data_IF_501753380842
#
_entry.id   IF_501753380842
#
_cell.length_a   1.000
_cell.length_b   1.000
_cell.length_c   1.000
_cell.angle_alpha   90.00
_cell.angle_beta   90.00
_cell.angle_gamma   90.00
#
_symmetry.space_group_name_H-M   'P 1'
#
loop_
_entity.id
_entity.type
_entity.pdbx_description
1 polymer ?
#
# COMPACT_ATOMS: atom_id res chain seq x y z
N UNK A 1 14.70 -5.31 -2.85
CA UNK A 1 15.13 -5.62 -4.77
C UNK A 1 15.76 -6.79 -4.82
N UNK A 2 15.46 -7.37 -5.62
CA UNK A 2 16.65 -8.07 -6.45
C UNK A 2 17.78 -7.42 -6.93
N UNK A 3 19.23 -7.77 -6.22
CA UNK A 3 20.34 -7.20 -6.68
C UNK A 3 20.69 -7.40 -8.34
N UNK A 4 21.39 -6.54 -9.15
CA UNK A 4 21.85 -7.27 -10.47
C UNK A 4 20.97 -6.91 -11.39
N UNK A 5 19.63 -7.16 -11.29
CA UNK A 5 18.68 -7.01 -12.00
C UNK A 5 18.61 -5.82 -13.22
N UNK A 6 19.65 -5.08 -12.65
CA UNK A 6 19.62 -3.72 -13.67
C UNK A 6 20.82 -3.62 -14.62
N UNK A 7 21.60 -4.99 -14.50
CA UNK A 7 22.95 -4.83 -15.14
C UNK A 7 23.78 -4.23 -14.50
N UNK A 8 25.21 -3.85 -15.19
CA UNK A 8 25.97 -3.04 -15.20
C UNK A 8 26.14 -1.99 -15.92
N UNK A 9 26.65 -0.69 -15.72
CA UNK A 9 26.71 0.52 -16.25
C UNK A 9 28.55 0.05 -17.07
N UNK A 10 27.91 0.61 -18.33
CA UNK A 10 29.02 0.51 -19.44
C UNK A 10 30.14 1.31 -19.34
N UNK A 11 30.20 2.03 -18.76
CA UNK A 11 31.16 3.12 -18.50
C UNK A 11 32.39 3.08 -17.40
N UNK A 12 31.63 2.59 -16.16
CA UNK A 12 31.97 1.95 -14.72
C UNK A 12 32.52 1.05 -14.60
N UNK A 13 31.47 0.14 -15.12
CA UNK A 13 31.98 -2.01 -14.93
C UNK A 13 31.18 -1.76 -13.83
N UNK A 14 30.39 -0.97 -12.98
CA UNK A 14 29.69 -0.79 -11.69
C UNK A 14 28.64 -1.73 -11.91
N UNK A 15 28.24 -2.56 -11.00
CA UNK A 15 26.58 -2.80 -11.02
C UNK A 15 25.74 -1.33 -10.30
N UNK A 16 24.53 -1.92 -11.38
CA UNK A 16 24.31 -0.52 -11.37
C UNK A 16 22.98 -0.81 -10.44
N UNK A 17 23.05 0.65 -9.52
CA UNK A 17 22.00 0.64 -8.20
C UNK A 17 20.77 0.96 -8.78
N UNK A 18 19.70 0.79 -7.68
CA UNK A 18 18.24 0.92 -7.54
C UNK A 18 18.12 2.65 -7.33
N UNK A 19 17.64 3.47 -8.08
CA UNK A 19 17.02 4.76 -8.07
C UNK A 19 16.25 4.47 -6.20
N UNK A 20 16.79 5.36 -5.38
CA UNK A 20 16.00 5.63 -4.35
C UNK A 20 14.09 5.84 -4.30
N UNK A 21 13.94 6.55 -5.17
CA UNK A 21 12.69 6.86 -5.41
C UNK A 21 11.89 5.03 -5.26
N UNK A 22 12.58 4.69 -6.50
CA UNK A 22 12.34 2.89 -6.66
C UNK A 22 12.67 2.19 -5.18
N UNK A 23 13.19 2.48 -4.31
CA UNK A 23 13.34 1.48 -2.91
C UNK A 23 12.35 2.00 -2.33
N UNK A 24 12.12 3.15 -2.17
CA UNK A 24 11.19 3.84 -1.06
C UNK A 24 10.10 3.04 -1.62
N UNK A 25 9.25 3.07 -3.54
CA UNK A 25 8.13 3.08 -3.52
C UNK A 25 7.75 1.52 -3.34
N UNK A 26 9.27 0.73 -3.03
CA UNK A 26 9.46 -1.04 -3.56
C UNK A 26 8.84 -1.36 -1.52
N UNK A 27 9.47 -0.03 -1.23
CA UNK A 27 9.36 -0.76 0.07
C UNK A 27 8.13 -0.75 0.83
N UNK A 28 7.37 0.24 0.44
CA UNK A 28 5.90 0.89 0.93
C UNK A 28 5.19 -0.30 0.71
N UNK A 29 5.41 -1.09 -0.81
CA UNK A 29 4.72 -2.19 -0.72
C UNK A 29 4.66 -3.76 0.02
N UNK A 30 6.02 -3.76 -0.12
CA UNK A 30 6.77 -4.89 0.81
C UNK A 30 6.24 -4.56 2.05
N UNK A 31 6.15 -3.72 3.11
CA UNK A 31 5.60 -3.05 3.89
C UNK A 31 3.82 -3.33 4.35
N UNK A 32 3.64 -2.73 3.13
CA UNK A 32 1.71 -2.57 2.92
C UNK A 32 1.14 -3.69 3.60
N UNK A 33 0.14 -3.70 4.60
CA UNK A 33 -1.26 -4.61 5.41
C UNK A 33 -1.73 -5.52 3.61
N UNK A 34 -1.64 -4.84 2.21
CA UNK A 34 -2.11 -5.64 1.40
C UNK A 34 -0.63 -6.71 0.68
N UNK A 35 0.10 -6.85 1.39
CA UNK A 35 0.77 -7.48 0.91
C UNK A 35 1.23 -9.08 1.17
N UNK A 36 0.48 -9.05 2.59
CA UNK A 36 0.50 -10.42 3.49
C UNK A 36 -0.31 -11.52 2.27
N UNK A 37 -1.37 -11.48 1.27
CA UNK A 37 -1.84 -11.91 0.65
C UNK A 37 -1.17 -12.18 -0.89
N UNK A 38 -0.20 -11.19 -1.10
CA UNK A 38 0.58 -11.50 -2.03
C UNK A 38 1.03 -13.20 -2.60
N UNK A 39 0.83 -13.18 -4.05
CA UNK A 39 1.32 -14.91 -4.31
C UNK A 39 3.08 -14.45 -4.87
N UNK A 40 3.51 -15.36 -5.56
CA UNK A 40 4.62 -15.16 -6.18
C UNK A 40 4.19 -14.53 -7.66
N UNK A 41 3.69 -14.64 -8.41
CA UNK A 41 3.19 -13.86 -9.34
C UNK A 41 2.72 -12.08 -9.37
N UNK A 42 1.86 -11.92 -8.23
CA UNK A 42 2.19 -10.50 -7.99
C UNK A 42 3.04 -9.88 -7.31
N UNK A 43 4.52 -10.63 -6.88
CA UNK A 43 5.80 -10.01 -6.69
C UNK A 43 6.33 -10.15 -7.91
N UNK A 44 6.46 -10.88 -9.01
CA UNK A 44 7.12 -10.62 -10.43
C UNK A 44 6.50 -9.75 -10.91
N UNK A 45 5.32 -9.20 -10.76
CA UNK A 45 4.81 -8.21 -11.29
C UNK A 45 5.04 -6.47 -11.33
N UNK A 46 5.13 -6.80 -9.21
CA UNK A 46 5.29 -5.58 -8.89
C UNK A 46 6.91 -5.33 -9.55
N UNK A 47 7.67 -6.44 -9.37
CA UNK A 47 9.19 -6.65 -9.61
C UNK A 47 9.35 -5.80 -11.17
N UNK A 48 8.53 -5.89 -12.03
CA UNK A 48 8.17 -5.29 -13.45
C UNK A 48 7.73 -3.92 -13.58
N UNK A 49 7.16 -3.88 -12.69
CA UNK A 49 6.21 -2.74 -12.37
C UNK A 49 8.04 -1.59 -11.88
N UNK A 50 8.25 -2.24 -10.75
CA UNK A 50 9.90 -1.67 -10.41
C UNK A 50 10.91 -1.06 -11.45
N UNK A 51 10.61 -1.88 -12.46
CA UNK A 51 12.47 -1.89 -13.50
C UNK A 51 11.28 -0.30 -14.20
N UNK A 52 9.83 -0.57 -14.97
CA UNK A 52 9.63 0.69 -15.01
C UNK A 52 9.63 1.96 -14.58
N UNK A 53 9.26 1.63 -13.41
CA UNK A 53 9.54 2.78 -12.33
C UNK A 53 11.09 3.64 -12.36
N UNK A 54 12.05 2.44 -11.86
CA UNK A 54 13.30 2.95 -11.77
C UNK A 54 13.33 3.94 -12.87
N UNK A 55 13.13 3.43 -14.60
CA UNK A 55 13.77 3.75 -15.50
C UNK A 55 13.08 5.55 -15.75
N UNK A 56 12.14 5.90 -15.19
CA UNK A 56 10.97 6.62 -15.06
C UNK A 56 11.80 7.93 -14.25
N UNK A 57 12.14 7.45 -13.38
CA UNK A 57 13.46 8.20 -12.64
C UNK A 57 14.37 8.48 -12.84
N UNK A 58 15.22 7.57 -13.18
CA UNK A 58 17.07 7.36 -13.47
C UNK A 58 16.73 8.59 -14.52
N UNK A 59 15.99 7.80 -15.41
CA UNK A 59 16.61 8.71 -16.88
C UNK A 59 15.20 9.65 -17.55
N UNK A 60 14.19 10.23 -16.63
CA UNK A 60 13.48 11.43 -16.43
C UNK A 60 12.55 10.38 -17.93
N UNK A 61 12.26 9.56 -17.73
CA UNK A 61 11.12 8.46 -19.06
C UNK A 61 9.91 8.82 -18.30
N UNK A 62 9.42 9.97 -18.16
CA UNK A 62 7.85 10.52 -17.64
C UNK A 62 6.53 9.57 -18.24
N UNK A 63 7.14 9.28 -19.59
CA UNK A 63 5.97 8.83 -20.18
C UNK A 63 5.55 7.01 -19.77
N UNK A 64 6.45 6.95 -18.71
CA UNK A 64 6.11 5.64 -18.15
C UNK A 64 4.84 5.76 -17.00
N UNK A 65 5.11 7.10 -16.38
CA UNK A 65 4.12 7.50 -15.32
C UNK A 65 2.63 6.97 -15.13
N UNK A 66 2.66 6.83 -16.48
CA UNK A 66 0.63 6.66 -16.86
C UNK A 66 0.51 4.81 -16.10
N UNK A 67 1.85 4.42 -17.27
CA UNK A 67 1.37 2.60 -17.01
C UNK A 67 2.03 2.31 -15.77
N UNK A 68 3.17 2.52 -15.04
CA UNK A 68 3.27 2.45 -13.69
C UNK A 68 2.02 2.48 -12.40
N UNK A 69 1.18 4.01 -13.32
CA UNK A 69 -0.06 4.10 -11.82
C UNK A 69 -0.96 2.92 -12.03
N UNK A 70 -1.07 2.41 -13.71
CA UNK A 70 -2.22 1.48 -14.03
C UNK A 70 -1.71 0.33 -13.74
N UNK A 71 -0.75 -0.05 -13.71
CA UNK A 71 -0.20 -1.42 -12.88
C UNK A 71 -0.18 -1.54 -11.60
N UNK A 72 0.29 0.01 -10.41
CA UNK A 72 -0.12 -0.30 -9.41
C UNK A 72 -1.62 -0.23 -9.18
N UNK A 73 -2.31 0.14 -9.45
CA UNK A 73 -3.96 0.05 -9.03
C UNK A 73 -4.74 -0.85 -9.24
N UNK A 74 -3.86 -2.42 -9.68
CA UNK A 74 -4.39 -3.17 -10.11
C UNK A 74 -3.79 -4.12 -8.29
N UNK A 75 -3.17 -3.45 -7.53
CA UNK A 75 -2.53 -3.77 -6.53
C UNK A 75 -3.26 -3.06 -5.13
N UNK A 76 -4.17 -2.47 -5.72
CA UNK A 76 -4.79 -1.44 -4.66
C UNK A 76 -4.00 -0.43 -4.31
N UNK A 77 -3.03 0.04 -5.18
CA UNK A 77 -2.09 1.74 -4.86
C UNK A 77 -3.19 2.93 -4.18
N UNK A 78 -3.83 3.06 -4.32
CA UNK A 78 -4.46 4.24 -3.98
C UNK A 78 -5.77 3.94 -3.03
N UNK A 79 -6.36 4.63 -2.57
CA UNK A 79 -7.63 4.22 -1.55
C UNK A 79 -8.82 4.29 -3.00
N UNK A 80 -9.17 4.68 -3.92
CA UNK A 80 -9.98 4.30 -4.88
C UNK A 80 -9.84 3.07 -5.65
N UNK A 81 -8.37 3.16 -5.47
CA UNK A 81 -8.42 1.56 -6.27
C UNK A 81 -8.57 0.25 -5.55
N UNK A 82 -8.28 0.38 -3.81
CA UNK A 82 -8.71 -0.25 -3.13
C UNK A 82 -10.22 -0.81 -2.96
N UNK A 83 -11.07 0.72 -2.55
CA UNK A 83 -12.46 0.62 -2.81
C UNK A 83 -13.15 -0.04 -4.09
N UNK A 84 -12.57 -0.16 -5.43
CA UNK A 84 -12.33 -0.95 -6.45
C UNK A 84 -12.14 -1.76 -6.34
N UNK A 85 -11.64 -2.64 -5.32
CA UNK A 85 -11.30 -3.71 -5.78
C UNK A 85 -11.66 -4.47 -4.37
N UNK A 86 -12.13 -3.86 -3.68
CA UNK A 86 -13.39 -4.41 -2.58
C UNK A 86 -11.91 -4.50 -1.69
N UNK A 87 -10.70 -4.57 -1.47
CA UNK A 87 -9.58 -4.76 -0.56
C UNK A 87 -9.84 -4.50 0.85
N UNK A 88 -10.27 -5.48 1.89
CA UNK A 88 -10.10 -4.60 3.12
C UNK A 88 -8.81 -4.60 3.42
N UNK A 89 -8.26 -3.81 3.47
CA UNK A 89 -6.46 -3.00 4.50
C UNK A 89 -7.46 -2.87 5.75
N UNK A 90 -6.92 -3.83 6.51
CA UNK A 90 -6.87 -3.50 7.97
C UNK A 90 -5.85 -2.64 8.32
N UNK A 91 -6.75 -1.23 9.16
CA UNK A 91 -6.25 -0.50 9.95
C UNK A 91 -5.22 -0.39 11.19
N UNK A 92 -4.18 -0.67 11.06
CA UNK A 92 -3.07 -1.35 12.32
C UNK A 92 -3.84 -0.51 13.63
N UNK A 93 -4.13 0.49 13.08
CA UNK A 93 -4.78 1.32 14.82
C UNK A 93 -6.49 0.83 14.79
N UNK A 94 -7.16 0.27 14.07
CA UNK A 94 -8.17 -0.07 13.77
C UNK A 94 -8.45 -1.86 14.34
N UNK A 95 -7.48 -2.10 15.27
CA UNK A 95 -7.52 -3.76 15.80
C UNK A 95 -9.00 -3.36 16.59
N UNK A 96 -9.52 -4.84 16.97
CA UNK A 96 -10.70 -5.03 17.21
C UNK A 96 -10.82 -4.70 18.28
N UNK A 97 -11.23 -2.59 18.49
CA UNK A 97 -11.86 -2.52 19.60
C UNK A 97 -12.80 -3.50 20.44
N UNK A 98 -11.91 -4.16 21.89
CA UNK A 98 -12.30 -4.92 22.99
C UNK A 98 -13.79 -3.85 23.42
N UNK A 99 -14.77 -4.43 23.06
CA UNK A 99 -15.93 -3.77 23.69
C UNK A 99 -15.63 -3.12 24.91
N UNK A 100 -15.54 -1.76 25.31
CA UNK A 100 -15.33 -0.75 26.25
C UNK A 100 -16.79 -1.23 26.51
N UNK A 101 -16.34 -2.05 27.79
CA UNK A 101 -17.28 -2.28 29.17
C UNK A 101 -17.65 -0.96 29.66
N UNK A 102 -18.80 -0.26 29.46
CA UNK A 102 -19.44 1.00 29.59
C UNK A 102 -19.56 0.87 30.98
N UNK A 103 -19.02 1.30 32.23
CA UNK A 103 -19.35 1.24 33.62
C UNK A 103 -21.38 1.34 33.71
N UNK A 104 -21.73 0.57 34.36
CA UNK A 104 -23.36 0.29 34.68
C UNK A 104 -23.89 1.04 35.49
N UNK A 105 -23.18 2.20 35.75
CA UNK A 105 -24.05 3.28 36.37
C UNK A 105 -24.42 4.46 35.22
N UNK A 106 -24.41 4.39 33.87
CA UNK A 106 -24.55 5.66 33.02
C UNK A 106 -26.14 5.40 32.76
N UNK A 107 -27.04 5.81 33.58
CA UNK A 107 -28.53 5.23 32.89
C UNK A 107 -28.76 6.37 30.83
N UNK A 108 -29.09 5.50 29.81
CA UNK A 108 -29.15 6.07 28.93
C UNK A 108 -29.91 7.62 28.48
N UNK A 109 -30.26 8.31 27.61
CA UNK A 109 -30.53 10.05 27.93
C UNK A 109 -32.12 9.57 27.39
N UNK A 110 -32.86 8.41 26.81
CA UNK A 110 -33.74 7.88 26.03
C UNK A 110 -34.70 7.23 27.57
N UNK A 111 -33.56 6.65 28.60
CA UNK A 111 -34.72 6.15 29.36
C UNK A 111 -34.91 7.23 30.58
N UNK A 112 -34.14 8.40 30.67
CA UNK A 112 -34.13 9.58 31.42
C UNK A 112 -35.39 10.28 31.02
N UNK A 113 -35.53 10.66 29.53
CA UNK A 113 -36.85 11.46 28.82
C UNK A 113 -37.97 10.70 29.22
N UNK A 114 -38.10 9.13 28.89
CA UNK A 114 -39.29 8.72 29.26
C UNK A 114 -39.68 9.12 30.47
N UNK A 115 -39.10 8.76 31.83
CA UNK A 115 -39.31 9.15 33.16
C UNK A 115 -39.46 10.60 33.45
N UNK A 116 -39.68 11.92 32.37
CA UNK A 116 -40.00 12.67 32.74
C UNK A 116 -41.56 13.33 32.20
N UNK A 117 -42.20 12.23 31.29
CA UNK A 117 -43.50 12.54 30.13
C UNK A 117 -44.49 11.54 30.76
N UNK A 118 -43.98 11.04 32.04
CA UNK A 118 -45.32 9.98 32.66
C UNK A 118 -45.84 10.39 34.00
#
# INVERSE_FOLDING_TARGET
MPSGVLGVDEDTGEVVEWHSMTQLWWDSWRTSAQAQTFTATDWLFLIDTALMHHTMWARGRWEFASEVRLRAAKFGATPEDRARLKLKVDDPTNGPQRPVQRPDGVTDINSRRARLTG
#
